data_IF_913108030108
#
_entry.id   IF_913108030108
#
_cell.length_a   1.000
_cell.length_b   1.000
_cell.length_c   1.000
_cell.angle_alpha   90.00
_cell.angle_beta   90.00
_cell.angle_gamma   90.00
#
_symmetry.space_group_name_H-M   'P 1'
#
loop_
_entity.id
_entity.type
_entity.pdbx_description
1 polymer ?
#
# COMPACT_ATOMS: atom_id res chain seq x y z
N UNK A 1 -56.62 -52.66 17.42
CA UNK A 1 -56.77 -51.31 16.58
C UNK A 1 -56.80 -50.18 17.37
N UNK A 2 -55.52 -49.33 17.58
CA UNK A 2 -55.88 -48.22 17.87
C UNK A 2 -54.86 -46.96 16.93
N UNK A 3 -56.57 -46.06 16.69
CA UNK A 3 -55.55 -44.91 15.36
C UNK A 3 -54.44 -43.85 15.49
N UNK A 4 -53.68 -43.99 14.73
CA UNK A 4 -52.72 -42.83 14.40
C UNK A 4 -52.97 -41.89 13.51
N UNK A 5 -54.00 -40.49 14.27
CA UNK A 5 -54.38 -39.19 13.02
C UNK A 5 -52.79 -38.89 13.20
N UNK A 6 -52.49 -38.54 12.22
CA UNK A 6 -51.38 -37.59 11.93
C UNK A 6 -52.13 -36.48 10.24
N UNK A 7 -52.00 -35.15 11.09
CA UNK A 7 -52.77 -34.41 10.47
C UNK A 7 -51.52 -33.73 8.97
N UNK A 8 -51.57 -33.52 7.75
CA UNK A 8 -51.14 -32.72 6.85
C UNK A 8 -51.18 -31.56 7.02
N UNK A 9 -50.23 -31.05 6.71
CA UNK A 9 -50.27 -29.32 5.49
C UNK A 9 -48.66 -29.59 5.33
N UNK A 10 -48.92 -29.70 3.59
CA UNK A 10 -47.44 -29.09 3.12
C UNK A 10 -48.39 -27.28 3.42
N UNK A 11 -47.16 -26.79 4.04
CA UNK A 11 -46.99 -25.13 3.43
C UNK A 11 -45.49 -24.49 3.32
N UNK A 12 -45.52 -23.80 2.01
CA UNK A 12 -43.89 -23.60 1.65
C UNK A 12 -44.07 -22.14 2.08
N UNK A 13 -42.52 -21.69 1.66
CA UNK A 13 -42.20 -20.61 2.22
C UNK A 13 -41.84 -20.17 3.47
N UNK A 14 -40.69 -19.90 3.56
CA UNK A 14 -39.91 -18.43 3.80
C UNK A 14 -38.71 -18.67 5.07
N UNK A 15 -37.74 -19.08 4.36
CA UNK A 15 -36.73 -19.11 5.12
C UNK A 15 -35.31 -18.43 4.05
N UNK A 16 -35.91 -17.36 3.25
CA UNK A 16 -34.74 -16.87 2.87
C UNK A 16 -34.00 -15.81 3.11
N UNK A 17 -33.15 -16.00 4.01
CA UNK A 17 -32.30 -15.07 5.02
C UNK A 17 -31.83 -14.54 3.85
N UNK A 18 -32.33 -13.11 4.07
CA UNK A 18 -31.67 -11.82 3.06
C UNK A 18 -30.41 -11.03 3.42
N UNK A 19 -29.32 -11.91 2.51
CA UNK A 19 -27.99 -11.37 3.21
C UNK A 19 -27.19 -10.45 2.52
N UNK A 20 -27.98 -9.49 1.69
CA UNK A 20 -27.94 -8.12 1.28
C UNK A 20 -28.35 -7.00 1.86
N UNK A 21 -28.61 -6.87 3.54
CA UNK A 21 -29.03 -5.68 3.62
C UNK A 21 -27.56 -5.07 4.70
N UNK A 22 -26.87 -4.62 3.51
CA UNK A 22 -25.71 -3.61 4.38
C UNK A 22 -24.94 -2.99 2.68
N UNK A 23 -25.62 -2.60 2.17
CA UNK A 23 -25.74 -1.31 1.13
C UNK A 23 -26.23 -0.38 1.81
N UNK A 24 -25.27 0.40 1.77
CA UNK A 24 -24.95 2.08 1.61
C UNK A 24 -24.56 2.64 3.59
N UNK A 25 -23.41 1.93 3.91
CA UNK A 25 -22.96 3.05 5.04
C UNK A 25 -21.48 2.95 5.14
N UNK A 26 -20.93 3.37 3.96
CA UNK A 26 -19.29 3.94 3.93
C UNK A 26 -18.78 4.80 2.86
N UNK A 27 -20.04 5.79 2.52
CA UNK A 27 -19.79 7.29 1.97
C UNK A 27 -19.35 8.11 2.70
N UNK A 28 -18.52 8.29 3.34
CA UNK A 28 -18.22 9.67 4.17
C UNK A 28 -17.94 9.48 5.50
N UNK A 29 -17.00 10.77 6.30
CA UNK A 29 -17.32 10.81 7.61
C UNK A 29 -15.61 9.84 8.54
N UNK A 30 -14.43 9.99 8.32
CA UNK A 30 -14.00 11.30 9.48
C UNK A 30 -14.75 10.37 10.93
N UNK A 31 -13.17 9.79 11.86
CA UNK A 31 -13.07 10.03 12.87
C UNK A 31 -14.13 9.57 13.91
N UNK A 32 -14.17 8.33 14.31
CA UNK A 32 -14.95 7.61 15.49
C UNK A 32 -15.12 6.25 15.59
N UNK A 33 -14.20 5.64 15.60
CA UNK A 33 -14.53 4.33 16.40
C UNK A 33 -13.47 3.60 17.15
N UNK A 34 -13.55 3.86 19.09
CA UNK A 34 -13.39 3.46 19.71
C UNK A 34 -12.35 1.77 19.68
N UNK A 35 -11.01 1.40 19.56
CA UNK A 35 -10.78 0.03 19.22
C UNK A 35 -9.36 -0.26 18.81
N UNK A 36 -8.60 -0.15 20.15
CA UNK A 36 -7.06 -0.05 19.64
C UNK A 36 -6.24 -0.52 18.82
N UNK A 37 -6.31 0.27 17.59
CA UNK A 37 -4.89 0.07 16.56
C UNK A 37 -3.94 0.88 16.54
N UNK A 38 -2.80 -0.19 17.15
CA UNK A 38 -1.65 0.19 16.89
C UNK A 38 -1.30 0.74 15.60
N UNK A 39 -1.54 1.85 15.50
CA UNK A 39 -0.53 2.55 14.12
C UNK A 39 0.83 3.20 14.79
N UNK A 40 1.92 2.45 14.36
CA UNK A 40 2.96 2.88 15.02
C UNK A 40 3.27 4.11 14.29
N UNK A 41 3.70 5.79 15.49
CA UNK A 41 3.87 6.66 15.07
C UNK A 41 4.90 6.60 13.98
N UNK A 42 4.94 7.16 12.76
CA UNK A 42 6.13 7.60 11.85
C UNK A 42 5.82 8.96 12.14
N UNK A 43 6.79 9.25 12.49
CA UNK A 43 7.70 10.87 12.58
C UNK A 43 8.45 11.30 11.52
N UNK A 44 7.44 12.10 10.66
CA UNK A 44 8.41 12.68 9.19
C UNK A 44 8.73 14.28 9.69
N UNK A 45 9.97 14.72 9.87
CA UNK A 45 10.81 15.78 9.98
C UNK A 45 11.14 15.55 8.37
N UNK A 46 10.84 16.89 7.88
CA UNK A 46 10.98 17.60 6.70
C UNK A 46 12.11 18.73 6.60
N UNK A 47 13.25 18.23 7.02
CA UNK A 47 14.39 19.51 7.19
C UNK A 47 14.87 20.04 5.02
N UNK A 48 14.31 20.74 5.14
CA UNK A 48 14.43 21.50 3.83
C UNK A 48 15.52 22.54 4.16
N UNK A 49 17.40 21.59 3.93
CA UNK A 49 18.22 22.95 3.94
C UNK A 49 18.83 23.06 2.88
N UNK A 50 17.67 24.39 1.98
CA UNK A 50 18.11 25.56 1.27
C UNK A 50 19.49 25.85 1.48
N UNK A 51 20.66 25.51 1.70
CA UNK A 51 21.60 26.24 1.21
C UNK A 51 23.04 25.63 0.46
N UNK A 52 22.93 26.28 -0.66
CA UNK A 52 24.26 25.74 -1.30
C UNK A 52 24.18 24.48 -2.17
N UNK A 53 23.83 24.80 -3.44
CA UNK A 53 24.82 24.83 -4.93
C UNK A 53 23.92 24.81 -5.97
N UNK A 54 23.80 26.25 -6.38
CA UNK A 54 22.93 26.25 -7.86
C UNK A 54 24.22 26.54 -8.50
N UNK A 55 24.44 24.90 -9.28
CA UNK A 55 25.07 25.12 -10.96
C UNK A 55 23.71 24.15 -11.91
N UNK A 56 23.26 25.49 -12.69
CA UNK A 56 22.40 25.31 -14.52
C UNK A 56 21.90 24.15 -14.51
N UNK A 57 21.21 24.58 -15.42
CA UNK A 57 20.19 24.17 -16.40
C UNK A 57 19.03 23.51 -16.67
N UNK A 58 17.89 24.50 -17.36
CA UNK A 58 16.98 24.23 -18.10
C UNK A 58 15.34 23.70 -17.36
N UNK A 59 14.52 24.73 -17.12
CA UNK A 59 13.48 24.63 -16.46
C UNK A 59 12.64 22.53 -17.41
N UNK A 60 12.54 22.01 -16.20
CA UNK A 60 11.35 20.64 -15.98
C UNK A 60 10.84 21.05 -14.81
N UNK A 61 9.82 21.35 -14.57
CA UNK A 61 9.06 21.40 -13.48
C UNK A 61 9.50 19.60 -12.77
N UNK A 62 10.11 19.90 -11.41
CA UNK A 62 10.66 18.46 -11.04
C UNK A 62 9.20 17.63 -11.00
N UNK A 63 9.47 16.77 -11.97
CA UNK A 63 8.15 15.36 -11.51
C UNK A 63 9.35 15.17 -9.59
N UNK A 64 8.22 15.64 -9.25
CA UNK A 64 8.70 15.19 -7.51
C UNK A 64 8.52 14.09 -7.28
N UNK A 65 10.06 13.59 -7.20
CA UNK A 65 10.48 12.49 -7.10
C UNK A 65 10.15 11.56 -5.90
N UNK A 66 8.97 10.71 -6.13
CA UNK A 66 7.86 10.06 -5.01
C UNK A 66 9.19 9.07 -4.28
N UNK A 67 10.12 9.28 -4.74
CA UNK A 67 11.42 8.18 -4.05
C UNK A 67 12.71 9.05 -3.87
N UNK A 68 13.25 8.91 -2.97
CA UNK A 68 14.39 9.67 -2.77
C UNK A 68 15.40 9.08 -3.79
N UNK A 69 16.12 10.12 -4.35
CA UNK A 69 17.75 9.43 -4.87
C UNK A 69 18.14 8.15 -4.49
N UNK A 70 18.27 7.58 -5.73
CA UNK A 70 18.98 6.17 -5.27
C UNK A 70 20.32 6.10 -4.69
N UNK A 71 20.43 6.30 -3.75
CA UNK A 71 22.32 6.59 -3.32
C UNK A 71 22.22 5.26 -2.48
N UNK A 72 23.03 4.05 -2.33
CA UNK A 72 23.46 2.76 -2.47
C UNK A 72 24.50 2.88 -1.77
N UNK A 73 25.00 3.84 -0.80
CA UNK A 73 26.27 3.92 -0.19
C UNK A 73 26.16 3.50 0.94
N UNK A 74 25.50 2.98 2.00
CA UNK A 74 25.20 2.75 3.32
C UNK A 74 23.92 1.78 3.62
N UNK A 75 24.19 0.87 4.14
CA UNK A 75 22.68 -0.31 4.68
C UNK A 75 21.93 0.87 5.04
N UNK A 76 21.97 1.68 5.87
CA UNK A 76 20.40 2.49 5.82
C UNK A 76 19.66 3.17 5.25
N UNK A 77 20.82 3.56 3.91
CA UNK A 77 19.67 4.15 2.52
C UNK A 77 19.39 3.15 1.56
N UNK A 78 19.52 2.00 1.78
CA UNK A 78 18.94 0.27 1.10
C UNK A 78 17.88 0.48 1.97
N UNK A 79 17.84 0.39 3.05
CA UNK A 79 16.43 0.24 4.17
C UNK A 79 15.43 1.71 4.04
N UNK A 80 15.85 2.63 4.09
CA UNK A 80 15.07 4.21 3.56
C UNK A 80 14.47 3.78 2.54
N UNK A 81 15.35 3.50 1.35
CA UNK A 81 15.08 3.64 -0.35
C UNK A 81 14.03 2.73 -0.84
N UNK A 82 14.13 1.17 0.42
CA UNK A 82 12.70 0.22 0.05
C UNK A 82 11.41 0.39 1.35
N UNK A 83 11.79 1.50 1.98
CA UNK A 83 10.79 1.51 3.11
C UNK A 83 9.53 2.84 2.33
N UNK A 84 10.49 4.02 1.56
CA UNK A 84 9.69 4.60 0.88
C UNK A 84 9.24 4.26 -0.57
N UNK A 85 9.98 3.21 -1.45
CA UNK A 85 9.17 2.45 -2.23
C UNK A 85 7.59 1.93 -1.81
N UNK A 86 7.85 1.23 -0.93
CA UNK A 86 6.82 0.56 -0.09
C UNK A 86 5.19 1.12 0.37
N UNK A 87 6.02 2.80 0.82
CA UNK A 87 4.77 3.88 1.39
C UNK A 87 4.23 4.19 -0.52
N UNK A 88 5.58 4.41 -0.74
CA UNK A 88 4.48 5.25 -2.08
C UNK A 88 3.69 3.87 -2.96
N UNK A 89 4.61 2.65 -3.47
CA UNK A 89 3.34 2.12 -4.14
C UNK A 89 2.19 1.29 -3.58
N UNK A 90 2.22 1.31 -2.22
CA UNK A 90 0.94 1.40 -1.45
C UNK A 90 -0.20 2.36 -1.68
N UNK A 91 0.52 3.46 -1.42
CA UNK A 91 -0.11 4.86 -1.45
C UNK A 91 -0.70 4.85 -3.18
N UNK A 92 0.01 4.81 -3.87
CA UNK A 92 -0.28 4.86 -5.24
C UNK A 92 -1.56 3.72 -5.88
N UNK A 93 -1.20 2.53 -5.24
CA UNK A 93 -2.09 1.37 -5.90
C UNK A 93 -3.75 2.01 -5.11
N UNK A 94 -4.08 2.35 -3.81
CA UNK A 94 -5.09 2.91 -3.70
C UNK A 94 -5.74 3.80 -4.29
N UNK A 95 -5.36 4.84 -4.74
CA UNK A 95 -5.77 6.07 -5.91
C UNK A 95 -5.69 5.35 -7.34
N UNK A 96 -4.83 4.39 -7.40
CA UNK A 96 -5.21 3.91 -9.14
C UNK A 96 -6.69 2.60 -9.09
N UNK A 97 -6.94 1.91 -7.69
CA UNK A 97 -7.75 1.21 -7.48
C UNK A 97 -9.45 1.84 -7.33
N UNK A 98 -9.48 3.32 -7.14
CA UNK A 98 -10.56 4.52 -6.87
C UNK A 98 -10.34 5.02 -8.39
N UNK A 99 -9.44 5.32 -9.06
CA UNK A 99 -9.44 5.52 -10.41
C UNK A 99 -9.99 4.35 -12.03
N UNK A 100 -9.75 3.23 -11.10
CA UNK A 100 -10.10 2.18 -12.15
C UNK A 100 -11.91 2.13 -11.58
N UNK A 101 -12.41 2.62 -10.71
CA UNK A 101 -14.04 2.45 -10.25
C UNK A 101 -14.76 4.03 -10.61
N UNK A 102 -14.07 4.98 -10.57
CA UNK A 102 -14.26 5.90 -11.45
C UNK A 102 -14.43 6.16 -12.92
N UNK A 103 -13.66 5.81 -13.29
CA UNK A 103 -13.55 5.42 -14.43
C UNK A 103 -14.52 4.14 -15.25
N UNK A 104 -14.79 3.26 -14.61
CA UNK A 104 -15.97 2.41 -15.26
C UNK A 104 -17.38 2.84 -14.92
N UNK A 105 -17.24 3.80 -13.76
CA UNK A 105 -18.47 4.61 -13.89
C UNK A 105 -18.55 5.75 -14.94
N UNK A 106 -17.96 6.37 -14.98
CA UNK A 106 -17.88 7.18 -16.52
C UNK A 106 -17.81 6.89 -17.34
N UNK A 107 -17.34 5.18 -17.75
CA UNK A 107 -17.37 4.57 -19.46
C UNK A 107 -18.76 3.97 -19.14
N UNK A 108 -19.63 3.79 -18.16
CA UNK A 108 -20.45 2.81 -18.24
C UNK A 108 -21.83 3.58 -18.51
N UNK A 109 -21.82 5.31 -18.25
CA UNK A 109 -22.91 5.96 -18.79
C UNK A 109 -22.94 6.23 -20.15
N UNK A 110 -21.71 5.84 -20.98
CA UNK A 110 -21.99 6.15 -22.42
C UNK A 110 -22.68 5.24 -23.19
N UNK A 111 -23.77 5.50 -23.51
CA UNK A 111 -24.44 4.64 -24.48
C UNK A 111 -23.68 3.74 -25.54
N UNK A 112 -24.35 2.42 -25.67
CA UNK A 112 -23.53 1.61 -26.42
C UNK A 112 -23.61 1.37 -28.39
N UNK A 113 -22.54 1.98 -28.91
CA UNK A 113 -23.12 2.01 -30.56
C UNK A 113 -23.58 0.59 -31.17
N UNK A 114 -23.81 -0.04 -30.27
CA UNK A 114 -24.63 -1.23 -31.49
C UNK A 114 -25.75 -1.26 -30.32
N UNK A 115 -26.17 -0.45 -29.38
CA UNK A 115 -27.22 -0.18 -29.10
C UNK A 115 -27.82 -1.29 -28.08
N UNK A 116 -27.07 -2.14 -27.12
CA UNK A 116 -26.91 -3.33 -26.32
C UNK A 116 -27.15 -2.46 -24.68
N UNK A 117 -28.27 -2.97 -24.60
CA UNK A 117 -29.08 -2.41 -22.77
C UNK A 117 -27.76 -2.54 -22.22
N UNK A 118 -26.71 -3.33 -21.90
CA UNK A 118 -25.90 -3.65 -20.70
C UNK A 118 -24.34 -3.71 -21.33
N UNK A 119 -24.12 -3.30 -23.15
CA UNK A 119 -22.67 -3.87 -23.07
C UNK A 119 -21.78 -2.53 -23.28
N UNK A 120 -22.26 -1.40 -22.77
CA UNK A 120 -21.15 -0.35 -22.31
C UNK A 120 -20.83 -0.74 -21.41
N UNK A 121 -21.62 -1.11 -19.92
CA UNK A 121 -21.15 -1.96 -18.91
C UNK A 121 -19.98 -2.44 -19.09
N UNK A 122 -19.79 -3.61 -20.02
CA UNK A 122 -18.69 -4.94 -20.30
C UNK A 122 -17.96 -4.49 -20.40
N UNK A 123 -17.54 -3.28 -22.00
CA UNK A 123 -16.63 -2.91 -21.96
C UNK A 123 -16.41 -2.19 -21.04
N UNK A 124 -16.84 -1.07 -20.41
CA UNK A 124 -16.28 -0.35 -18.95
C UNK A 124 -15.53 -0.90 -18.18
N UNK A 125 -16.38 -2.25 -17.87
CA UNK A 125 -15.24 -2.63 -16.96
C UNK A 125 -14.14 -3.63 -17.31
N UNK A 126 -14.03 -4.09 -18.47
CA UNK A 126 -12.82 -4.31 -19.49
C UNK A 126 -11.82 -3.65 -19.60
N UNK A 127 -12.18 -2.25 -19.58
CA UNK A 127 -10.65 -0.92 -19.42
C UNK A 127 -10.72 -1.11 -17.77
N UNK A 128 -11.81 -0.73 -16.75
CA UNK A 128 -11.17 -0.45 -15.96
C UNK A 128 -10.65 -1.75 -15.06
N UNK A 129 -10.71 -2.96 -15.68
CA UNK A 129 -10.26 -4.09 -15.28
C UNK A 129 -8.47 -3.95 -15.23
N UNK A 130 -7.90 -3.57 -16.54
CA UNK A 130 -6.68 -2.63 -16.83
C UNK A 130 -5.91 -2.50 -15.48
N UNK A 131 -6.88 -0.85 -15.31
CA UNK A 131 -6.72 0.13 -14.37
C UNK A 131 -6.30 -1.10 -13.22
N UNK A 132 -7.31 -1.91 -12.34
CA UNK A 132 -7.21 -2.36 -11.74
C UNK A 132 -6.13 -3.37 -11.37
N UNK A 133 -5.74 -3.63 -12.74
CA UNK A 133 -4.24 -4.55 -12.88
C UNK A 133 -3.47 -4.18 -12.49
N UNK A 134 -3.10 -2.72 -12.89
CA UNK A 134 -1.87 -1.93 -12.21
C UNK A 134 -1.85 -1.35 -10.92
N UNK A 135 -3.39 -1.50 -10.56
CA UNK A 135 -3.38 -1.15 -8.74
C UNK A 135 -2.66 -2.65 -8.08
N UNK A 136 -2.69 -4.06 -8.23
CA UNK A 136 -2.37 -4.95 -8.23
C UNK A 136 -0.98 -5.00 -8.57
N UNK A 137 -0.22 -4.81 -9.08
CA UNK A 137 0.82 -4.98 -9.72
C UNK A 137 2.14 -3.59 -8.96
N UNK A 138 1.20 -2.65 -8.39
CA UNK A 138 2.27 -1.89 -7.43
C UNK A 138 2.09 -2.13 -5.93
N UNK A 139 0.67 -2.93 -6.00
CA UNK A 139 0.80 -3.86 -4.57
C UNK A 139 2.06 -5.26 -4.21
N UNK A 140 2.52 -5.63 -5.60
CA UNK A 140 3.08 -6.69 -5.73
C UNK A 140 4.76 -5.93 -5.45
N UNK A 141 4.73 -5.20 -6.35
CA UNK A 141 5.85 -3.58 -6.15
C UNK A 141 6.27 -3.85 -4.97
N UNK A 142 5.57 -3.04 -3.86
CA UNK A 142 5.76 -3.25 -2.52
C UNK A 142 5.71 -4.48 -1.56
N UNK A 143 5.50 -5.55 -2.13
CA UNK A 143 6.02 -6.60 -1.18
C UNK A 143 7.27 -7.00 -1.78
N UNK A 144 7.92 -6.97 -3.16
CA UNK A 144 9.05 -6.76 -3.30
C UNK A 144 10.12 -6.27 -3.27
N UNK A 145 9.60 -5.28 -3.03
CA UNK A 145 10.60 -3.94 -2.40
C UNK A 145 10.74 -4.44 -0.84
N UNK A 146 10.21 -5.27 -0.03
CA UNK A 146 10.23 -5.17 1.03
C UNK A 146 10.76 -6.83 1.56
N UNK A 147 10.29 -7.46 0.36
CA UNK A 147 11.55 -8.85 -0.16
C UNK A 147 13.10 -9.22 0.09
N UNK A 148 13.50 -7.57 -1.04
CA UNK A 148 14.80 -7.08 -1.89
C UNK A 148 15.25 -6.87 -0.22
N UNK A 149 14.71 -5.91 -0.07
CA UNK A 149 15.30 -5.61 1.84
C UNK A 149 15.64 -6.77 2.63
N UNK A 150 14.63 -7.90 2.52
CA UNK A 150 15.05 -8.60 3.50
C UNK A 150 16.32 -9.94 3.04
N UNK A 151 16.26 -9.85 2.29
CA UNK A 151 17.15 -10.63 1.20
C UNK A 151 19.00 -10.02 1.29
N UNK A 152 18.94 -9.15 0.96
CA UNK A 152 19.89 -7.92 1.59
C UNK A 152 20.42 -8.21 2.58
N UNK A 153 19.36 -8.13 4.07
CA UNK A 153 19.60 -8.67 4.89
C UNK A 153 20.52 -10.10 5.14
N UNK A 154 19.85 -11.32 4.88
CA UNK A 154 20.07 -12.28 4.86
C UNK A 154 21.92 -12.11 4.15
N UNK A 155 21.49 -11.76 2.78
CA UNK A 155 22.98 -11.60 2.37
C UNK A 155 24.22 -10.94 2.21
N UNK A 156 24.02 -9.72 3.22
CA UNK A 156 24.99 -8.80 3.24
C UNK A 156 25.07 -8.73 4.85
N UNK A 157 23.71 -9.11 5.54
CA UNK A 157 24.40 -8.64 7.19
C UNK A 157 25.65 -9.07 7.60
N UNK A 158 25.91 -10.54 7.45
CA UNK A 158 27.28 -11.05 7.78
C UNK A 158 28.51 -10.59 7.55
N UNK A 159 28.92 -9.67 6.04
CA UNK A 159 30.07 -8.90 5.59
C UNK A 159 29.93 -7.65 6.71
N UNK A 160 28.45 -6.86 6.58
CA UNK A 160 28.54 -6.01 7.12
C UNK A 160 28.97 -5.71 8.27
N UNK A 161 28.48 -6.81 9.04
CA UNK A 161 28.01 -6.67 10.63
C UNK A 161 29.94 -7.22 10.98
N UNK A 162 30.52 -7.63 9.87
CA UNK A 162 31.88 -8.39 10.23
C UNK A 162 33.08 -7.43 9.32
N UNK A 163 33.08 -6.37 9.05
CA UNK A 163 33.55 -5.36 8.66
C UNK A 163 33.08 -3.77 9.59
N UNK A 164 32.08 -3.51 9.85
CA UNK A 164 31.70 -3.16 11.11
C UNK A 164 32.65 -3.09 12.12
N UNK A 165 32.96 -4.46 12.51
CA UNK A 165 33.20 -5.12 14.23
C UNK A 165 35.07 -4.99 13.51
N UNK A 166 35.23 -4.78 12.53
CA UNK A 166 36.59 -4.69 11.92
C UNK A 166 37.25 -3.10 11.68
N UNK A 167 36.23 -2.28 11.34
CA UNK A 167 36.20 -0.43 11.30
C UNK A 167 36.14 -0.07 13.32
N UNK A 168 35.10 -0.40 13.85
CA UNK A 168 35.34 -0.20 15.07
C UNK A 168 36.69 -0.09 16.11
N UNK A 169 37.46 0.60 15.80
CA UNK A 169 38.43 0.77 16.79
C UNK A 169 38.03 0.68 18.23
N UNK A 170 38.61 0.11 19.12
CA UNK A 170 38.38 -0.31 20.77
C UNK A 170 38.34 1.24 20.79
N UNK A 171 37.43 2.08 21.72
CA UNK A 171 38.37 2.97 22.45
C UNK A 171 38.78 2.94 23.78
N UNK A 172 40.10 3.12 23.52
CA UNK A 172 40.58 2.50 24.37
C UNK A 172 40.46 3.38 25.74
N UNK A 173 39.95 3.08 26.65
CA UNK A 173 39.63 3.83 28.04
C UNK A 173 40.67 4.64 28.76
N UNK A 174 40.42 6.08 28.72
CA UNK A 174 41.51 6.89 28.64
C UNK A 174 41.90 7.09 30.28
N UNK A 175 42.73 6.41 30.49
CA UNK A 175 43.08 6.29 31.83
C UNK A 175 42.99 7.74 32.65
N UNK A 176 42.43 8.36 33.54
CA UNK A 176 41.87 9.41 34.02
C UNK A 176 43.48 9.33 35.13
N UNK A 177 44.74 10.13 34.71
CA UNK A 177 45.93 10.24 35.96
C UNK A 177 45.40 11.03 37.07
N UNK A 178 44.37 12.02 36.90
CA UNK A 178 43.92 13.01 37.79
C UNK A 178 43.35 12.66 39.35
N UNK A 179 42.98 11.11 39.68
CA UNK A 179 42.55 10.39 40.71
C UNK A 179 42.94 9.75 41.32
N UNK A 180 44.31 10.59 41.60
CA UNK A 180 45.52 9.79 43.15
C UNK A 180 45.87 10.55 43.85
#
# INVERSE_FOLDING_TARGET
>A
MATTTRNGTTGADNGKGHKFANAGAAAGGFVGALGGSFVPPVNVTVNNNKNGAARGGGGRSPAESLLPAPEFTSPAQVRNYCNTLRAAAVTLSIEVAMGAEILKGVLAAVPDPDGRAFGSRVRAAKVARKMQRSADALRDAAKNAAACYAVFQQEYEEEINRVRHRARKPQQPVMNWAQQ
#
